data_IF_968755530649
#
_entry.id   IF_968755530649
#
_cell.length_a   1.000
_cell.length_b   1.000
_cell.length_c   1.000
_cell.angle_alpha   90.00
_cell.angle_beta   90.00
_cell.angle_gamma   90.00
#
_symmetry.space_group_name_H-M   'P 1'
#
loop_
_entity.id
_entity.type
_entity.pdbx_description
1 polymer ?
#
# COMPACT_ATOMS: atom_id res chain seq x y z
N UNK A 1 -41.01 31.31 -19.39
CA UNK A 1 -40.44 30.96 -19.23
C UNK A 1 -39.34 28.92 -19.05
N UNK A 2 -38.56 28.48 -20.13
CA UNK A 2 -38.97 26.90 -19.75
C UNK A 2 -38.28 26.43 -18.67
N UNK A 3 -38.86 25.34 -18.27
CA UNK A 3 -38.38 24.78 -16.61
C UNK A 3 -36.68 24.35 -16.83
N UNK A 4 -35.75 23.87 -16.47
CA UNK A 4 -34.31 23.47 -16.24
C UNK A 4 -34.91 21.93 -16.21
N UNK A 5 -35.31 21.66 -17.07
CA UNK A 5 -35.26 20.04 -17.14
C UNK A 5 -33.96 19.13 -16.96
N UNK A 6 -33.25 19.73 -15.73
CA UNK A 6 -32.02 18.76 -15.65
C UNK A 6 -32.13 17.28 -15.58
N UNK A 7 -31.54 16.57 -16.61
CA UNK A 7 -31.85 15.01 -16.54
C UNK A 7 -31.32 14.86 -15.41
N UNK A 8 -31.86 14.18 -13.70
CA UNK A 8 -31.49 13.59 -13.27
C UNK A 8 -30.42 12.85 -13.17
N UNK A 9 -29.08 12.98 -12.85
CA UNK A 9 -27.83 12.52 -13.36
C UNK A 9 -27.68 11.60 -11.75
N UNK A 10 -27.70 9.80 -12.18
CA UNK A 10 -27.47 9.65 -11.01
C UNK A 10 -26.10 9.65 -10.70
N UNK A 11 -26.04 8.81 -9.38
CA UNK A 11 -23.95 8.58 -9.43
C UNK A 11 -23.87 7.01 -9.34
N UNK A 12 -22.95 6.47 -10.76
CA UNK A 12 -22.89 5.32 -10.77
C UNK A 12 -22.80 4.22 -10.11
N UNK A 13 -22.27 4.63 -8.82
CA UNK A 13 -22.01 3.31 -7.85
C UNK A 13 -22.69 3.05 -6.91
N UNK A 14 -23.65 4.56 -6.19
CA UNK A 14 -24.38 4.24 -5.11
C UNK A 14 -26.01 4.91 -5.50
N UNK A 15 -26.27 4.88 -7.09
CA UNK A 15 -26.94 5.56 -7.77
C UNK A 15 -28.02 6.52 -6.93
N UNK A 16 -27.38 7.73 -6.47
CA UNK A 16 -27.84 8.61 -5.76
C UNK A 16 -28.24 9.54 -6.64
N UNK A 17 -29.15 10.93 -6.83
CA UNK A 17 -29.14 11.66 -7.60
C UNK A 17 -28.30 12.58 -7.01
N UNK A 18 -27.68 13.20 -8.19
CA UNK A 18 -26.03 14.06 -8.39
C UNK A 18 -26.74 15.87 -8.72
N UNK A 19 -26.32 16.28 -7.36
CA UNK A 19 -26.60 17.87 -8.06
C UNK A 19 -25.48 18.20 -8.07
N UNK A 20 -24.19 17.33 -8.11
CA UNK A 20 -22.55 18.18 -8.95
C UNK A 20 -22.25 16.52 -9.52
N UNK A 21 -21.61 16.68 -10.25
CA UNK A 21 -21.28 15.41 -11.22
C UNK A 21 -19.63 15.21 -11.21
N UNK A 22 -19.40 14.64 -10.48
CA UNK A 22 -17.07 14.38 -10.21
C UNK A 22 -17.04 13.30 -11.73
N UNK A 23 -15.96 13.67 -12.17
CA UNK A 23 -15.67 12.80 -13.29
C UNK A 23 -14.50 11.67 -13.01
N UNK A 24 -14.64 10.55 -12.82
CA UNK A 24 -13.94 9.72 -12.38
C UNK A 24 -12.43 9.36 -13.39
N UNK A 25 -11.44 9.12 -12.18
CA UNK A 25 -9.84 9.27 -13.57
C UNK A 25 -10.08 7.94 -14.25
N UNK A 26 -9.40 8.24 -15.42
CA UNK A 26 -9.20 7.17 -16.64
C UNK A 26 -8.66 6.31 -16.19
N UNK A 27 -7.69 6.35 -15.00
CA UNK A 27 -7.35 5.31 -14.63
C UNK A 27 -8.14 3.91 -14.23
N UNK A 28 -9.69 4.93 -13.80
CA UNK A 28 -10.37 3.57 -12.78
C UNK A 28 -11.16 2.80 -13.75
N UNK A 29 -11.41 2.93 -15.10
CA UNK A 29 -12.09 2.40 -16.16
C UNK A 29 -13.26 2.38 -15.53
N UNK A 30 -14.12 3.62 -14.66
CA UNK A 30 -15.38 3.51 -14.26
C UNK A 30 -16.37 4.67 -15.53
N UNK A 31 -17.26 4.27 -16.23
CA UNK A 31 -18.02 5.39 -17.23
C UNK A 31 -19.16 5.37 -16.90
N UNK A 32 -19.22 7.09 -16.33
CA UNK A 32 -20.53 7.87 -15.86
C UNK A 32 -20.02 8.87 -14.99
N UNK A 33 -20.80 9.57 -14.15
CA UNK A 33 -20.81 10.47 -12.71
C UNK A 33 -20.58 9.67 -11.73
N UNK A 34 -20.02 10.13 -10.44
CA UNK A 34 -20.06 9.87 -9.20
C UNK A 34 -20.29 11.13 -8.61
N UNK A 35 -20.95 10.54 -7.23
CA UNK A 35 -21.08 11.71 -6.16
C UNK A 35 -19.70 12.13 -5.80
N UNK A 36 -20.13 13.27 -4.58
CA UNK A 36 -18.46 13.49 -4.13
C UNK A 36 -17.49 12.07 -2.88
N UNK A 37 -19.02 11.56 -2.33
CA UNK A 37 -18.55 10.35 -1.58
C UNK A 37 -17.55 9.02 -2.44
N UNK A 38 -18.54 9.02 -3.45
CA UNK A 38 -18.24 7.18 -4.17
C UNK A 38 -16.68 8.09 -4.69
N UNK A 39 -16.69 9.38 -5.61
CA UNK A 39 -15.25 9.50 -5.66
C UNK A 39 -14.29 9.84 -4.91
N UNK A 40 -14.65 9.86 -3.84
CA UNK A 40 -13.56 10.33 -2.87
C UNK A 40 -13.13 8.67 -2.09
N UNK A 41 -14.16 7.58 -1.82
CA UNK A 41 -13.88 6.54 -1.77
C UNK A 41 -12.51 5.93 -2.76
N UNK A 42 -13.07 5.87 -3.97
CA UNK A 42 -12.91 5.62 -4.96
C UNK A 42 -11.07 6.15 -5.59
N UNK A 43 -10.96 7.28 -4.96
CA UNK A 43 -9.96 7.94 -5.03
C UNK A 43 -8.58 7.23 -3.70
N UNK A 44 -9.28 7.17 -2.05
CA UNK A 44 -8.93 6.27 -1.68
C UNK A 44 -8.28 4.96 -1.82
N UNK A 45 -9.27 4.23 -2.18
CA UNK A 45 -8.92 2.74 -2.71
C UNK A 45 -8.21 2.96 -3.67
N UNK A 46 -7.96 3.29 -4.91
CA UNK A 46 -6.58 3.34 -5.67
C UNK A 46 -5.51 3.78 -4.76
N UNK A 47 -4.79 4.66 -3.53
CA UNK A 47 -4.00 5.11 -3.43
C UNK A 47 -3.81 4.27 -2.39
N UNK A 48 -4.82 3.23 -1.39
CA UNK A 48 -4.74 2.10 -1.08
C UNK A 48 -4.17 1.16 -2.01
N UNK A 49 -4.25 0.80 -2.84
CA UNK A 49 -4.06 -0.22 -3.37
C UNK A 49 -2.56 -0.06 -3.96
N UNK A 50 -2.32 0.94 -4.17
CA UNK A 50 -0.60 1.96 -4.94
C UNK A 50 0.50 1.83 -3.41
N UNK A 51 -0.13 2.05 -2.30
CA UNK A 51 0.41 2.06 -1.20
C UNK A 51 1.42 0.60 -0.39
N UNK A 52 0.49 -0.65 -1.12
CA UNK A 52 0.97 -1.94 -0.94
C UNK A 52 1.91 -2.69 -1.22
N UNK A 53 2.79 -3.29 -1.11
CA UNK A 53 4.39 -3.92 -1.57
C UNK A 53 4.44 -5.68 -1.21
N UNK A 54 4.56 -6.51 -1.49
CA UNK A 54 4.87 -7.57 -0.90
C UNK A 54 6.19 -7.81 -0.39
N UNK A 55 6.59 -8.49 0.74
CA UNK A 55 8.07 -8.44 1.43
C UNK A 55 8.62 -9.75 0.52
N UNK A 56 9.79 -9.01 0.44
CA UNK A 56 11.10 -9.79 -0.54
C UNK A 56 11.22 -11.07 -0.21
N UNK A 57 11.19 -11.56 1.33
CA UNK A 57 11.53 -12.71 2.06
C UNK A 57 10.16 -13.77 2.10
N UNK A 58 9.14 -13.32 2.46
CA UNK A 58 8.34 -14.03 2.22
C UNK A 58 6.85 -14.11 1.83
N UNK A 59 6.61 -13.37 0.75
CA UNK A 59 5.67 -12.84 -0.38
C UNK A 59 4.20 -12.00 0.48
N UNK A 60 4.64 -11.71 1.77
CA UNK A 60 3.19 -11.28 2.42
C UNK A 60 2.94 -9.48 1.98
N UNK A 61 1.80 -9.17 1.39
CA UNK A 61 1.28 -7.85 1.12
C UNK A 61 0.90 -7.09 2.02
N UNK A 62 2.08 -6.21 2.27
CA UNK A 62 1.58 -4.84 3.29
C UNK A 62 1.55 -3.42 3.18
N UNK A 63 1.32 -2.84 3.81
CA UNK A 63 1.17 -1.53 3.34
C UNK A 63 2.65 -0.96 3.59
N UNK A 64 3.25 -0.16 2.63
CA UNK A 64 5.01 0.09 2.52
C UNK A 64 4.82 0.77 4.11
N UNK A 65 4.42 1.36 4.52
CA UNK A 65 4.83 2.11 5.99
C UNK A 65 4.81 0.90 7.09
N UNK A 66 4.01 -0.36 7.01
CA UNK A 66 4.42 -1.34 7.36
C UNK A 66 5.31 -2.52 7.89
N UNK A 67 5.93 -1.74 6.10
CA UNK A 67 7.37 -2.82 5.83
C UNK A 67 8.71 -2.37 6.44
N UNK A 68 9.71 -3.31 6.44
CA UNK A 68 11.08 -2.64 6.96
C UNK A 68 11.84 -2.66 5.92
N UNK A 69 12.77 -1.53 5.82
CA UNK A 69 13.74 -1.63 4.62
C UNK A 69 14.88 -2.42 5.54
N UNK A 70 15.48 -2.99 5.09
CA UNK A 70 16.46 -3.91 4.95
C UNK A 70 18.08 -3.00 5.40
N UNK A 71 18.81 -3.43 6.88
CA UNK A 71 20.07 -3.31 6.52
C UNK A 71 21.14 -2.97 5.83
N UNK A 72 21.34 -2.16 5.30
CA UNK A 72 22.85 -1.80 4.62
C UNK A 72 23.55 -3.03 4.46
N UNK A 73 23.81 -3.52 5.98
CA UNK A 73 24.80 -5.11 5.93
C UNK A 73 24.30 -6.02 5.22
N UNK A 74 23.42 -6.24 4.91
CA UNK A 74 22.32 -7.36 4.80
C UNK A 74 22.48 -7.53 3.16
N UNK A 75 23.32 -6.78 2.19
CA UNK A 75 22.72 -6.50 0.60
C UNK A 75 21.15 -7.35 0.31
N UNK A 76 20.47 -6.71 0.23
CA UNK A 76 19.47 -7.21 0.16
C UNK A 76 18.47 -6.04 -0.57
N UNK A 77 18.21 -5.93 -1.53
CA UNK A 77 17.15 -4.86 -2.26
C UNK A 77 15.24 -5.28 -2.03
N UNK A 78 15.01 -4.09 -1.86
CA UNK A 78 13.05 -4.33 -0.96
C UNK A 78 13.11 -4.06 0.02
N UNK A 79 11.86 -4.36 0.23
CA UNK A 79 11.25 -4.30 1.57
C UNK A 79 10.27 -5.55 2.13
N UNK A 80 10.61 -5.88 3.77
CA UNK A 80 10.58 -6.66 4.18
C UNK A 80 9.88 -6.59 5.54
N UNK A 81 8.47 -7.57 5.66
CA UNK A 81 7.89 -7.09 6.58
C UNK A 81 8.65 -8.01 8.31
N UNK A 82 7.82 -7.13 9.70
CA UNK A 82 7.87 -7.13 10.47
C UNK A 82 8.79 -8.53 11.35
N UNK A 83 8.39 -9.55 11.03
CA UNK A 83 8.73 -10.74 11.13
C UNK A 83 9.56 -11.48 10.78
N UNK A 84 10.28 -10.99 9.04
CA UNK A 84 10.90 -11.26 8.69
C UNK A 84 12.70 -10.18 8.99
N UNK A 85 12.32 -9.55 9.13
CA UNK A 85 13.20 -8.41 9.63
C UNK A 85 13.55 -8.98 10.91
N UNK A 86 12.62 -8.85 11.65
CA UNK A 86 13.19 -9.33 13.50
C UNK A 86 13.76 -10.70 13.27
N UNK A 87 13.45 -11.92 12.84
CA UNK A 87 13.87 -12.91 12.24
C UNK A 87 15.51 -13.08 11.73
N UNK A 88 15.68 -12.44 10.87
CA UNK A 88 16.83 -11.95 10.18
C UNK A 88 17.77 -11.22 11.21
N UNK A 89 18.02 -10.64 11.84
CA UNK A 89 18.49 -9.76 12.68
C UNK A 89 18.89 -10.56 13.99
N UNK A 90 17.75 -11.29 14.30
CA UNK A 90 18.82 -12.56 15.59
C UNK A 90 19.58 -13.30 14.67
N UNK A 91 19.49 -13.75 13.53
CA UNK A 91 20.50 -14.47 12.83
C UNK A 91 21.82 -13.68 12.70
N UNK A 92 21.89 -12.71 12.62
CA UNK A 92 22.96 -11.55 12.59
C UNK A 92 23.79 -11.34 13.44
N UNK A 93 22.89 -11.51 14.41
CA UNK A 93 22.98 -10.91 15.65
C UNK A 93 24.25 -12.21 16.85
N UNK A 94 23.76 -13.66 16.65
CA UNK A 94 24.16 -14.45 16.64
C UNK A 94 25.40 -15.16 16.24
N UNK A 95 25.93 -14.34 14.61
CA UNK A 95 27.04 -14.73 13.78
C UNK A 95 28.22 -14.22 14.39
N UNK A 96 27.52 -13.06 14.80
CA UNK A 96 28.77 -11.65 15.68
C UNK A 96 28.97 -12.51 17.00
N UNK A 97 27.99 -13.14 18.05
CA UNK A 97 28.49 -13.25 19.16
C UNK A 97 29.49 -14.87 18.66
N UNK A 98 29.21 -15.27 17.73
CA UNK A 98 30.11 -17.11 17.55
C UNK A 98 31.34 -16.30 17.06
N UNK A 99 31.50 -15.28 16.14
CA UNK A 99 32.73 -14.99 15.45
C UNK A 99 33.21 -14.50 16.80
N UNK A 100 32.83 -13.35 17.60
CA UNK A 100 33.64 -12.99 18.67
C UNK A 100 33.96 -14.19 20.22
N UNK A 101 32.78 -14.93 19.83
CA UNK A 101 33.82 -15.92 20.92
C UNK A 101 35.19 -16.96 20.50
N UNK A 102 35.05 -17.32 19.13
CA UNK A 102 35.93 -17.75 18.66
C UNK A 102 37.66 -17.05 18.16
N UNK A 103 36.87 -15.55 18.06
CA UNK A 103 38.07 -14.86 18.34
C UNK A 103 38.84 -14.55 19.45
N UNK A 104 38.30 -14.67 20.74
CA UNK A 104 38.53 -14.71 21.79
C UNK A 104 39.14 -16.25 22.46
N UNK A 105 38.92 -17.12 21.64
CA UNK A 105 39.29 -18.59 22.05
C UNK A 105 40.48 -18.82 21.34
N UNK A 106 40.93 -18.41 20.30
CA UNK A 106 42.14 -18.66 19.63
C UNK A 106 43.11 -17.66 19.11
N UNK A 107 42.91 -16.41 20.55
CA UNK A 107 43.67 -14.72 20.66
C UNK A 107 44.63 -15.65 21.35
#
# INVERSE_FOLDING_TARGET
>A
MGLFSKKATNCTICNKELTHRHKPKKEWNIKGSLCGDCHFDKSKEYYEGKVRQPCVKCGVTGKITDLWEPRWQWDMEGLLCKNCFDEKEKVMIKRKIFVQYVKQKWA
#
